data_IF_907289576344
#
_entry.id   IF_907289576344
#
_cell.length_a   1.000
_cell.length_b   1.000
_cell.length_c   1.000
_cell.angle_alpha   90.00
_cell.angle_beta   90.00
_cell.angle_gamma   90.00
#
_symmetry.space_group_name_H-M   'P 1'
#
loop_
_entity.id
_entity.type
_entity.pdbx_description
1 polymer ?
#
# COMPACT_ATOMS: atom_id res chain seq x y z
N UNK A 1 18.62 -5.42 -1.77
CA UNK A 1 17.65 -5.69 -2.89
C UNK A 1 17.71 -4.22 -3.72
N UNK A 2 17.08 -4.00 -4.76
CA UNK A 2 17.18 -2.91 -5.87
C UNK A 2 15.78 -2.28 -5.78
N UNK A 3 15.51 -1.33 -5.26
CA UNK A 3 14.38 -0.10 -5.01
C UNK A 3 14.05 0.93 -6.16
N UNK A 4 15.22 1.28 -7.10
CA UNK A 4 15.28 2.27 -8.37
C UNK A 4 13.99 2.50 -8.48
N UNK A 5 13.15 1.38 -9.49
CA UNK A 5 11.95 1.30 -9.74
C UNK A 5 10.65 2.10 -8.97
N UNK A 6 10.97 1.53 -7.47
CA UNK A 6 9.90 2.11 -6.94
C UNK A 6 9.96 3.36 -6.71
N UNK A 7 11.38 3.89 -6.40
CA UNK A 7 11.68 5.25 -6.53
C UNK A 7 11.15 6.22 -7.09
N UNK A 8 11.89 5.95 -8.84
CA UNK A 8 11.10 6.53 -9.80
C UNK A 8 10.30 6.80 -10.12
N UNK A 9 9.29 5.35 -9.61
CA UNK A 9 7.57 5.49 -9.63
C UNK A 9 7.07 6.68 -8.53
N UNK A 10 7.61 6.24 -7.79
CA UNK A 10 7.13 7.97 -6.20
C UNK A 10 7.71 8.74 -6.90
N UNK A 11 8.99 9.34 -7.51
CA UNK A 11 8.91 10.57 -7.64
C UNK A 11 8.74 11.15 -9.26
N UNK A 12 8.00 10.24 -10.03
CA UNK A 12 7.38 10.65 -10.99
C UNK A 12 5.63 10.77 -10.81
N UNK A 13 5.26 10.56 -9.44
CA UNK A 13 3.57 10.23 -9.19
C UNK A 13 3.43 9.36 -9.79
N UNK A 14 3.89 8.14 -10.50
CA UNK A 14 3.14 7.06 -11.10
C UNK A 14 2.45 6.13 -10.27
N UNK A 15 1.95 6.46 -9.14
CA UNK A 15 1.71 5.57 -8.24
C UNK A 15 0.43 4.10 -8.79
N UNK A 16 -0.19 4.59 -9.89
CA UNK A 16 -0.64 3.34 -10.41
C UNK A 16 0.18 2.39 -10.92
N UNK A 17 1.14 2.27 -11.26
CA UNK A 17 2.17 1.07 -11.69
C UNK A 17 2.62 0.65 -10.53
N UNK A 18 2.60 1.10 -8.93
CA UNK A 18 3.46 0.77 -7.90
C UNK A 18 3.38 -0.72 -7.70
N UNK A 19 1.73 -0.93 -7.47
CA UNK A 19 1.99 -2.28 -6.97
C UNK A 19 2.52 -3.49 -8.24
N UNK A 20 2.23 -3.11 -9.77
CA UNK A 20 2.99 -4.13 -10.44
C UNK A 20 4.40 -4.35 -10.22
N UNK A 21 4.99 -2.60 -10.11
CA UNK A 21 5.99 -2.41 -9.92
C UNK A 21 6.86 -3.68 -8.50
N UNK A 22 6.39 -3.61 -7.54
CA UNK A 22 7.03 -4.52 -6.36
C UNK A 22 6.23 -5.50 -6.61
N UNK A 23 4.96 -6.06 -7.07
CA UNK A 23 4.90 -7.76 -7.10
C UNK A 23 6.06 -8.36 -8.38
N UNK A 24 6.29 -7.50 -9.51
CA UNK A 24 6.68 -8.06 -10.21
C UNK A 24 8.75 -8.29 -9.26
N UNK A 25 9.43 -7.43 -8.75
CA UNK A 25 10.37 -6.90 -7.86
C UNK A 25 10.47 -8.14 -6.79
N UNK A 26 9.26 -8.47 -6.04
CA UNK A 26 9.16 -9.56 -5.07
C UNK A 26 9.13 -11.19 -5.61
N UNK A 27 8.66 -11.15 -6.68
CA UNK A 27 8.81 -12.07 -7.66
C UNK A 27 10.02 -12.43 -7.68
N UNK A 28 11.04 -11.48 -8.71
CA UNK A 28 12.52 -11.23 -8.42
C UNK A 28 13.61 -11.98 -7.50
N UNK A 29 13.50 -11.10 -6.35
CA UNK A 29 14.19 -11.39 -5.31
C UNK A 29 13.78 -12.78 -4.68
N UNK A 30 12.80 -12.90 -4.31
CA UNK A 30 12.71 -14.75 -4.30
C UNK A 30 13.10 -16.17 -4.68
N UNK A 31 13.00 -15.34 -6.58
CA UNK A 31 13.44 -16.14 -7.57
C UNK A 31 14.92 -16.36 -7.31
N UNK A 32 15.81 -15.50 -6.84
CA UNK A 32 17.01 -14.64 -6.61
C UNK A 32 17.56 -15.42 -5.54
N UNK A 33 16.77 -15.75 -4.85
CA UNK A 33 17.14 -16.45 -3.08
C UNK A 33 18.20 -15.26 -2.51
N UNK A 34 17.29 -14.03 -2.68
CA UNK A 34 17.72 -12.63 -2.08
C UNK A 34 17.24 -12.63 -0.85
N UNK A 35 17.62 -12.59 0.03
CA UNK A 35 16.68 -12.05 1.54
C UNK A 35 16.53 -10.58 1.76
N UNK A 36 14.93 -10.73 1.35
CA UNK A 36 14.60 -9.34 1.42
C UNK A 36 13.10 -8.65 2.36
N UNK A 37 12.58 -9.64 3.45
CA UNK A 37 11.63 -10.04 4.25
C UNK A 37 11.91 -8.88 5.08
N UNK A 38 12.64 -8.13 5.72
CA UNK A 38 12.82 -7.38 6.50
C UNK A 38 13.31 -6.36 6.08
N UNK A 39 13.32 -6.24 4.83
CA UNK A 39 13.46 -4.55 4.20
C UNK A 39 12.45 -4.16 3.36
N UNK A 40 11.61 -5.17 2.94
CA UNK A 40 10.75 -5.03 2.15
C UNK A 40 9.64 -3.97 2.50
N UNK A 41 9.26 -2.64 1.74
CA UNK A 41 7.77 -1.71 2.01
C UNK A 41 7.01 -2.13 1.79
N UNK A 42 6.66 -2.81 2.49
CA UNK A 42 5.49 -3.97 2.69
C UNK A 42 3.97 -2.92 3.02
N UNK A 43 4.31 -1.67 3.64
CA UNK A 43 3.43 -0.22 3.84
C UNK A 43 3.08 0.58 2.35
N UNK A 44 4.11 0.74 1.77
CA UNK A 44 3.79 0.84 0.33
C UNK A 44 3.49 0.18 -0.62
N UNK A 45 3.48 -1.22 -0.73
CA UNK A 45 2.89 -2.58 -1.86
C UNK A 45 1.75 -2.66 -1.15
N UNK A 46 1.14 -2.80 -0.16
CA UNK A 46 -0.02 -2.65 0.37
C UNK A 46 -1.22 -1.63 -0.27
N UNK A 47 -0.59 0.01 0.09
CA UNK A 47 -1.09 0.95 -0.16
C UNK A 47 -1.29 1.30 -2.17
N UNK A 48 -0.53 0.15 -2.13
CA UNK A 48 -0.10 0.41 -4.08
C UNK A 48 -1.62 -0.12 -4.63
N UNK A 49 -1.75 -1.51 -3.66
CA UNK A 49 -2.73 -2.53 -3.82
C UNK A 49 -3.98 -1.61 -3.69
N UNK A 50 -4.54 -1.00 -2.88
CA UNK A 50 -5.30 -0.31 -2.75
C UNK A 50 -5.75 0.72 -3.84
N UNK A 51 -4.51 1.59 -3.82
CA UNK A 51 -4.57 2.37 -5.04
C UNK A 51 -5.38 2.40 -6.39
N UNK A 52 -4.93 0.82 -7.19
CA UNK A 52 -5.43 0.48 -8.04
C UNK A 52 -6.66 -0.57 -7.79
N UNK A 53 -7.49 -0.21 -6.63
CA UNK A 53 -8.62 -0.87 -6.44
C UNK A 53 -8.22 -2.64 -6.18
N UNK A 54 -7.20 -3.41 -5.75
CA UNK A 54 -6.63 -4.60 -5.81
C UNK A 54 -6.53 -4.97 -4.66
N UNK A 55 -8.06 -5.09 -3.86
CA UNK A 55 -8.26 -5.89 -2.48
C UNK A 55 -7.54 -7.01 -2.16
N UNK A 56 -8.25 -7.87 -3.46
CA UNK A 56 -7.78 -9.48 -3.38
C UNK A 56 -6.38 -9.64 -2.93
N UNK A 57 -5.56 -9.05 -4.03
CA UNK A 57 -4.11 -8.79 -4.13
C UNK A 57 -3.42 -8.45 -3.07
N UNK A 58 -4.18 -7.24 -2.37
CA UNK A 58 -3.35 -6.40 -1.03
C UNK A 58 -3.69 -7.95 0.09
N UNK A 59 -5.10 -8.09 0.17
CA UNK A 59 -4.74 -9.74 0.67
C UNK A 59 -4.30 -10.85 1.19
N UNK A 60 -4.15 -11.04 -0.05
CA UNK A 60 -2.77 -12.20 -0.38
C UNK A 60 -1.24 -11.54 0.46
N UNK A 61 -0.84 -10.48 0.09
CA UNK A 61 0.21 -10.04 0.33
C UNK A 61 0.24 -9.72 2.14
N UNK A 62 -0.62 -9.29 2.66
CA UNK A 62 -0.92 -9.72 4.08
C UNK A 62 -0.99 -10.63 4.69
N UNK A 63 -1.69 -11.95 4.11
CA UNK A 63 -1.00 -12.93 4.47
C UNK A 63 0.36 -13.50 4.30
N UNK A 64 1.06 -13.17 3.38
CA UNK A 64 2.89 -13.34 3.76
C UNK A 64 3.42 -12.97 4.56
N UNK A 65 3.56 -11.66 4.84
CA UNK A 65 3.68 -11.02 5.80
C UNK A 65 4.06 -11.49 6.67
N UNK A 66 5.62 -11.76 7.24
CA UNK A 66 5.35 -12.17 8.98
C UNK A 66 5.00 -11.54 10.06
N UNK A 67 4.80 -12.38 10.83
CA UNK A 67 3.89 -11.89 12.44
C UNK A 67 4.88 -10.84 13.26
N UNK A 68 5.99 -10.75 13.42
CA UNK A 68 7.34 -10.21 13.74
C UNK A 68 6.80 -8.59 13.04
N UNK A 69 7.28 -8.45 11.65
CA UNK A 69 7.08 -7.54 11.06
C UNK A 69 5.58 -6.55 11.15
N UNK A 70 4.90 -7.53 10.92
CA UNK A 70 2.92 -6.65 11.20
C UNK A 70 3.53 -5.94 13.37
N UNK A 71 3.88 -6.54 13.82
CA UNK A 71 3.95 -6.16 15.19
C UNK A 71 5.23 -4.91 15.21
N UNK A 72 6.18 -5.12 14.26
CA UNK A 72 7.00 -4.17 14.60
C UNK A 72 7.50 -3.46 13.58
N UNK A 73 6.54 -3.22 12.68
CA UNK A 73 6.07 -1.55 12.17
C UNK A 73 4.63 -1.03 11.89
N UNK A 74 4.42 -0.31 12.24
CA UNK A 74 3.24 0.57 12.70
C UNK A 74 2.61 0.80 11.64
N UNK A 75 3.50 0.98 10.67
CA UNK A 75 2.72 1.89 9.39
C UNK A 75 2.19 0.42 8.30
N UNK A 76 2.64 -0.47 8.22
CA UNK A 76 1.92 -1.94 8.01
C UNK A 76 0.53 -2.35 8.54
N UNK A 77 0.74 -1.96 9.84
CA UNK A 77 -0.50 -2.43 10.39
C UNK A 77 -1.72 -0.98 9.94
N UNK A 78 -1.21 -0.05 10.12
CA UNK A 78 -2.17 1.26 9.76
C UNK A 78 -2.70 1.05 8.24
N UNK A 79 -1.69 0.97 7.52
CA UNK A 79 -2.18 0.87 6.30
C UNK A 79 -3.40 -0.77 5.71
N UNK A 80 -3.52 -1.35 6.66
CA UNK A 80 -3.93 -2.41 6.24
C UNK A 80 -5.86 -2.36 7.42
N UNK A 81 -5.33 -1.79 7.85
CA UNK A 81 -6.96 -1.30 9.14
C UNK A 81 -7.63 0.08 7.53
N UNK A 82 -6.89 0.30 6.99
CA UNK A 82 -7.35 1.25 5.92
C UNK A 82 -7.90 0.48 4.73
N UNK A 83 -7.49 -1.13 4.45
CA UNK A 83 -7.92 -2.04 3.91
C UNK A 83 -9.15 -2.72 4.62
N UNK A 84 -9.16 -2.75 5.52
CA UNK A 84 -10.36 -3.68 6.33
C UNK A 84 -11.60 -2.40 6.50
N UNK A 85 -11.43 -1.22 6.04
CA UNK A 85 -12.36 -0.25 5.66
C UNK A 85 -12.88 -0.22 4.67
N UNK A 86 -12.13 -0.16 3.73
CA UNK A 86 -12.52 -0.16 2.10
C UNK A 86 -13.28 -1.46 2.21
N UNK A 87 -12.62 -2.77 2.93
CA UNK A 87 -13.50 -3.88 2.39
C UNK A 87 -15.10 -4.27 2.95
N UNK A 88 -15.21 -2.98 3.58
CA UNK A 88 -16.67 -3.13 4.85
C UNK A 88 -17.88 -2.01 3.75
N UNK A 89 -16.57 -1.00 2.84
CA UNK A 89 -17.35 -0.13 2.25
C UNK A 89 -17.54 0.87 2.81
N UNK A 90 -16.94 1.72 4.44
CA UNK A 90 -16.82 2.10 5.20
C UNK A 90 -16.09 3.22 4.69
N UNK A 91 -16.27 4.16 4.14
CA UNK A 91 -15.82 5.07 3.01
C UNK A 91 -15.45 6.56 4.57
N UNK A 92 -15.93 6.65 5.68
CA UNK A 92 -16.15 7.73 6.23
C UNK A 92 -15.28 7.04 7.64
N UNK A 93 -14.72 5.52 7.79
CA UNK A 93 -13.97 5.15 8.20
C UNK A 93 -12.22 4.92 7.80
N UNK A 94 -12.61 4.75 6.34
CA UNK A 94 -11.13 4.81 5.36
C UNK A 94 -10.22 6.29 5.49
N UNK A 95 -11.18 7.62 6.00
CA UNK A 95 -10.48 9.01 5.73
C UNK A 95 -10.24 8.86 7.58
N UNK A 96 -10.67 8.45 8.24
CA UNK A 96 -10.49 8.21 10.08
C UNK A 96 -9.40 7.81 10.04
N UNK A 97 -9.23 6.51 9.22
CA UNK A 97 -8.57 5.40 10.13
C UNK A 97 -6.99 5.85 8.86
N UNK A 98 -7.15 6.71 7.93
CA UNK A 98 -5.94 7.62 7.01
C UNK A 98 -5.34 8.87 8.06
N UNK A 99 -6.30 9.44 8.93
CA UNK A 99 -5.88 10.27 9.59
C UNK A 99 -5.75 10.30 11.28
N UNK A 100 -5.66 8.67 11.68
CA UNK A 100 -5.17 8.40 12.99
C UNK A 100 -3.82 7.98 12.59
N UNK A 101 -2.82 7.84 11.85
CA UNK A 101 -1.94 7.44 11.75
C UNK A 101 -0.71 8.71 11.17
N UNK A 102 0.50 8.74 11.58
CA UNK A 102 1.47 9.72 11.24
C UNK A 102 2.13 9.00 10.09
N UNK A 103 1.98 9.42 9.05
CA UNK A 103 2.73 8.73 7.99
C UNK A 103 4.46 9.08 7.88
N UNK A 104 5.54 7.97 7.26
CA UNK A 104 6.56 8.77 6.82
C UNK A 104 6.53 9.40 5.70
N UNK A 105 7.58 10.72 5.28
CA UNK A 105 7.80 11.21 4.37
C UNK A 105 7.67 10.53 3.13
N UNK A 106 8.09 9.30 2.88
CA UNK A 106 8.19 8.78 1.26
C UNK A 106 6.75 7.94 1.52
N UNK A 107 5.60 7.93 2.31
CA UNK A 107 4.28 7.10 2.11
C UNK A 107 3.35 8.23 2.06
N UNK A 108 3.90 9.82 3.27
CA UNK A 108 2.68 10.82 3.03
C UNK A 108 1.84 11.49 1.11
N UNK A 109 2.83 11.53 0.67
CA UNK A 109 2.56 11.70 -0.82
C UNK A 109 1.46 10.71 -1.50
N UNK A 110 2.05 9.20 -1.11
CA UNK A 110 1.07 8.19 -2.11
C UNK A 110 -0.30 7.99 -1.11
N UNK A 111 0.06 8.20 0.56
CA UNK A 111 -1.01 8.18 1.08
C UNK A 111 -2.65 9.33 0.76
N UNK A 112 -1.75 10.71 0.44
CA UNK A 112 -2.71 11.71 0.42
C UNK A 112 -3.30 11.88 -0.97
N UNK A 113 -2.53 11.21 -2.13
CA UNK A 113 -3.02 10.94 -3.61
C UNK A 113 -4.01 9.56 -3.40
N UNK A 114 -4.05 8.20 -2.61
CA UNK A 114 -4.94 7.28 -2.09
C UNK A 114 -6.20 8.54 -2.03
N UNK A 115 -6.02 9.03 -0.96
CA UNK A 115 -7.68 9.62 -0.25
C UNK A 115 -8.14 10.29 -1.51
N UNK A 116 -7.31 11.38 -1.71
CA UNK A 116 -8.29 12.34 -3.18
C UNK A 116 -8.84 11.63 -4.00
N UNK A 117 -8.24 10.07 -4.51
CA UNK A 117 -8.75 9.29 -5.82
C UNK A 117 -9.91 8.57 -4.94
N UNK A 118 -10.02 8.42 -3.75
CA UNK A 118 -11.40 7.80 -3.01
C UNK A 118 -12.78 9.07 -2.90
N UNK A 119 -12.42 10.38 -2.73
CA UNK A 119 -13.22 10.88 -2.48
C UNK A 119 -13.69 11.22 -3.57
N UNK A 120 -12.66 11.16 -4.70
CA UNK A 120 -13.41 11.64 -6.33
C UNK A 120 -14.28 10.14 -6.39
N UNK A 121 -13.80 9.13 -6.41
CA UNK A 121 -14.67 7.79 -6.91
C UNK A 121 -16.18 7.94 -6.02
N UNK A 122 -16.21 8.56 -5.08
CA UNK A 122 -17.37 8.32 -4.39
C UNK A 122 -18.13 9.23 -4.63
N UNK A 123 -17.59 10.56 -4.81
CA UNK A 123 -18.37 11.77 -5.93
C UNK A 123 -18.66 11.80 -6.83
N UNK A 124 -18.28 10.39 -7.90
CA UNK A 124 -18.52 9.90 -9.72
C UNK A 124 -19.47 9.17 -9.04
N UNK A 125 -19.58 8.12 -7.99
CA UNK A 125 -20.81 7.38 -7.80
C UNK A 125 -22.26 7.64 -7.40
N UNK A 126 -21.96 8.64 -7.18
CA UNK A 126 -24.07 9.73 -6.67
C UNK A 126 -24.46 10.39 -7.74
N UNK A 127 -23.75 10.28 -9.18
CA UNK A 127 -24.46 10.72 -10.51
C UNK A 127 -24.45 9.58 -11.35
#
# INVERSE_FOLDING_TARGET
MDLSKVRMALASKSYDKLAHICDNLMLQVAADAIAYEEDWPYALHLLSHFYVNDINSARFLWKSIPSSIKESQPQVAAVWKIGQRLWLRDYTGVHEAIRAFDWSEDLQDLVAAFSGKQAFMIFVSLF
#
